data_IF_056955092287
#
_entry.id   IF_056955092287
#
_cell.length_a   1.000
_cell.length_b   1.000
_cell.length_c   1.000
_cell.angle_alpha   90.00
_cell.angle_beta   90.00
_cell.angle_gamma   90.00
#
_symmetry.space_group_name_H-M   'P 1'
#
loop_
_entity.id
_entity.type
_entity.pdbx_description
1 polymer ?
#
# COMPACT_ATOMS: atom_id res chain seq x y z
N UNK A 1 14.31 13.65 -2.16
CA UNK A 1 14.95 14.24 -3.49
C UNK A 1 16.25 13.63 -4.25
N UNK A 2 16.84 13.49 -3.27
CA UNK A 2 18.52 12.62 -3.80
C UNK A 2 17.56 11.19 -4.69
N UNK A 3 16.75 10.72 -3.66
CA UNK A 3 16.49 9.07 -4.51
C UNK A 3 15.49 9.85 -6.13
N UNK A 4 15.34 10.77 -5.94
CA UNK A 4 14.64 11.06 -7.42
C UNK A 4 15.45 11.47 -8.65
N UNK A 5 16.76 12.57 -7.88
CA UNK A 5 17.88 12.78 -9.15
C UNK A 5 18.60 11.37 -9.75
N UNK A 6 18.52 10.10 -8.54
CA UNK A 6 19.09 8.68 -8.76
C UNK A 6 18.50 7.68 -9.79
N UNK A 7 17.22 8.17 -9.74
CA UNK A 7 16.04 7.40 -10.52
C UNK A 7 16.05 6.63 -12.35
N UNK A 8 16.94 7.08 -12.48
CA UNK A 8 17.66 6.44 -14.19
C UNK A 8 18.65 5.36 -13.49
N UNK A 9 19.30 5.81 -12.89
CA UNK A 9 20.30 4.54 -12.02
C UNK A 9 19.61 3.25 -11.49
N UNK A 10 18.24 3.75 -11.09
CA UNK A 10 18.24 2.83 -9.65
C UNK A 10 16.42 2.06 -10.60
N UNK A 11 16.33 1.79 -12.09
CA UNK A 11 14.99 1.22 -12.54
C UNK A 11 13.80 2.21 -11.94
N UNK A 12 14.21 3.26 -12.00
CA UNK A 12 12.69 3.90 -11.07
C UNK A 12 12.44 4.12 -9.67
N UNK A 13 12.69 3.15 -9.53
CA UNK A 13 13.13 2.90 -7.54
C UNK A 13 13.25 3.84 -6.98
N UNK A 14 12.63 4.53 -6.42
CA UNK A 14 12.83 5.46 -5.33
C UNK A 14 13.45 5.53 -3.99
N UNK A 15 12.43 4.01 -3.38
CA UNK A 15 12.40 3.37 -1.82
C UNK A 15 11.56 3.68 -1.32
N UNK A 16 11.16 3.00 -0.12
CA UNK A 16 10.20 3.82 0.77
C UNK A 16 9.92 4.38 1.99
N UNK A 17 9.08 5.11 2.01
CA UNK A 17 9.27 5.56 3.31
C UNK A 17 7.83 5.55 4.44
N UNK A 18 8.74 5.17 5.35
CA UNK A 18 7.69 4.02 6.33
C UNK A 18 8.03 5.71 7.74
N UNK A 19 6.60 5.97 7.72
CA UNK A 19 6.58 6.93 8.60
C UNK A 19 5.43 6.35 9.22
N UNK A 20 5.00 5.76 10.60
CA UNK A 20 3.90 5.99 11.43
C UNK A 20 2.76 6.34 10.72
N UNK A 21 1.40 5.77 11.24
CA UNK A 21 0.18 6.29 11.39
C UNK A 21 0.25 7.63 12.00
N UNK A 22 -0.89 9.28 11.73
CA UNK A 22 -0.91 10.08 12.07
C UNK A 22 0.73 11.48 11.51
N UNK A 23 1.84 10.59 11.38
CA UNK A 23 2.62 11.63 11.53
C UNK A 23 3.01 12.54 10.11
N UNK A 24 2.12 12.20 9.44
CA UNK A 24 1.94 13.65 8.64
C UNK A 24 1.96 13.34 6.79
N UNK A 25 2.00 11.32 6.26
CA UNK A 25 3.05 11.01 5.12
C UNK A 25 2.21 12.08 4.31
N UNK A 26 0.87 11.85 4.10
CA UNK A 26 0.29 13.20 2.95
C UNK A 26 0.75 14.33 2.41
N UNK A 27 0.97 15.35 3.83
CA UNK A 27 1.75 16.37 3.62
C UNK A 27 3.41 15.91 3.32
N UNK A 28 4.16 15.25 3.61
CA UNK A 28 5.35 14.40 2.62
C UNK A 28 4.63 14.59 1.57
N UNK A 29 3.93 13.85 0.85
CA UNK A 29 3.84 13.68 -0.34
C UNK A 29 3.41 14.71 -1.43
N UNK A 30 2.71 15.84 -0.59
CA UNK A 30 2.32 17.70 -0.72
C UNK A 30 3.51 18.17 -1.42
N UNK A 31 4.83 17.94 0.06
CA UNK A 31 5.77 18.45 -0.01
C UNK A 31 6.86 18.17 -1.13
N UNK A 32 7.01 16.70 -0.99
CA UNK A 32 7.93 15.67 -2.26
C UNK A 32 7.82 16.21 -3.80
N UNK A 33 6.14 16.54 -3.91
CA UNK A 33 5.93 16.87 -5.10
C UNK A 33 6.38 18.11 -5.45
N UNK A 34 5.97 19.24 -4.42
CA UNK A 34 6.41 20.79 -4.68
C UNK A 34 7.63 20.91 -4.75
N UNK A 35 8.52 20.04 -4.32
CA UNK A 35 9.92 20.33 -4.02
C UNK A 35 10.84 19.42 -5.66
N UNK A 36 10.02 18.70 -5.89
CA UNK A 36 10.16 18.01 -7.69
C UNK A 36 9.81 19.34 -8.67
N UNK A 37 8.79 19.45 -8.42
CA UNK A 37 8.04 20.58 -9.58
C UNK A 37 8.87 21.64 -9.71
N UNK A 38 9.43 22.35 -8.11
CA UNK A 38 10.58 23.51 -8.24
C UNK A 38 12.20 23.16 -8.77
N UNK A 39 12.64 21.91 -8.07
CA UNK A 39 13.71 21.82 -8.57
C UNK A 39 14.09 20.82 -9.84
N UNK A 40 13.38 20.55 -10.43
CA UNK A 40 13.28 19.89 -11.65
C UNK A 40 13.14 20.28 -12.73
N UNK A 41 13.55 20.56 -14.50
CA UNK A 41 12.97 21.26 -15.34
C UNK A 41 11.89 20.29 -16.04
N UNK A 42 10.64 20.43 -16.82
CA UNK A 42 9.72 19.70 -17.14
C UNK A 42 8.43 19.79 -16.22
N UNK A 43 7.72 19.04 -16.88
CA UNK A 43 6.30 19.04 -16.13
C UNK A 43 6.05 17.80 -15.89
N UNK A 44 6.50 16.87 -14.40
CA UNK A 44 6.19 15.45 -14.53
C UNK A 44 4.79 15.09 -13.98
N UNK A 45 4.17 14.46 -14.26
CA UNK A 45 2.70 13.81 -14.24
C UNK A 45 2.95 13.47 -13.15
N UNK A 46 2.62 13.60 -11.69
CA UNK A 46 2.39 13.08 -9.88
C UNK A 46 1.08 12.29 -9.80
N UNK A 47 1.79 10.85 -10.53
CA UNK A 47 0.88 9.97 -10.02
C UNK A 47 0.05 9.45 -8.54
N UNK A 48 -0.71 9.98 -7.82
CA UNK A 48 -1.44 9.50 -6.50
C UNK A 48 -1.75 8.09 -6.01
N UNK A 49 -1.15 6.68 -5.73
CA UNK A 49 -1.73 5.93 -5.77
C UNK A 49 -2.56 5.37 -4.60
N UNK A 50 -3.73 5.17 -3.89
CA UNK A 50 -4.05 4.73 -2.86
C UNK A 50 -4.95 3.07 -3.16
N UNK A 51 -5.25 2.50 -1.99
CA UNK A 51 -5.99 1.04 -2.34
C UNK A 51 -7.42 1.42 -1.78
N UNK A 52 -7.88 2.40 -1.51
CA UNK A 52 -9.46 2.88 -1.13
C UNK A 52 -10.01 4.12 -1.89
N UNK A 53 -11.19 4.40 -1.62
CA UNK A 53 -11.56 5.56 -2.41
C UNK A 53 -11.52 7.05 -1.09
N UNK A 54 -11.81 6.24 0.35
CA UNK A 54 -11.78 7.33 1.21
C UNK A 54 -10.87 8.00 1.25
N UNK A 55 -9.35 7.31 1.32
CA UNK A 55 -8.25 7.63 1.48
C UNK A 55 -7.54 8.63 0.06
N UNK A 56 -7.82 8.26 -1.55
CA UNK A 56 -7.72 9.01 -2.53
C UNK A 56 -8.61 10.31 -2.56
N UNK A 57 -9.55 10.40 -2.03
CA UNK A 57 -10.29 11.40 -1.28
C UNK A 57 -9.51 12.18 -0.76
N UNK A 58 -9.47 11.67 0.50
CA UNK A 58 -8.56 12.22 2.06
C UNK A 58 -7.44 13.38 1.14
N UNK A 59 -6.83 12.25 0.95
CA UNK A 59 -5.22 13.20 -0.19
C UNK A 59 -4.95 14.12 -0.87
N UNK A 60 -6.60 13.48 -2.29
CA UNK A 60 -6.70 14.67 -3.16
C UNK A 60 -7.11 16.46 -2.55
N UNK A 61 -7.54 16.29 -1.39
CA UNK A 61 -7.99 16.99 -0.77
C UNK A 61 -6.81 17.85 0.08
N UNK A 62 -6.65 17.28 0.49
CA UNK A 62 -5.01 17.66 1.11
C UNK A 62 -3.93 18.44 0.34
N UNK A 63 -3.60 17.65 -0.77
CA UNK A 63 -3.23 18.47 -2.62
C UNK A 63 -3.86 19.51 -2.55
N UNK A 64 -5.61 19.96 -2.83
CA UNK A 64 -6.08 21.21 -3.17
C UNK A 64 -6.06 21.80 -1.90
N UNK A 65 -6.09 21.61 -0.86
CA UNK A 65 -6.20 22.69 0.29
C UNK A 65 -5.00 23.04 0.88
N UNK A 66 -3.96 22.50 -0.17
CA UNK A 66 -2.27 22.80 -0.03
C UNK A 66 -2.28 23.50 -1.36
N UNK A 67 -2.76 24.00 -2.36
CA UNK A 67 -2.61 25.12 -3.38
C UNK A 67 -1.74 24.41 -4.57
N UNK A 68 -1.52 23.23 -4.38
CA UNK A 68 -1.07 22.76 -5.56
C UNK A 68 -1.87 21.78 -6.51
N UNK A 69 -3.25 22.04 -6.39
CA UNK A 69 -4.30 21.88 -7.85
C UNK A 69 -4.49 23.31 -8.48
N UNK A 70 -4.06 24.32 -7.85
CA UNK A 70 -4.42 26.06 -8.59
C UNK A 70 -5.90 26.17 -8.45
N UNK A 71 -6.45 26.48 -9.41
CA UNK A 71 -7.77 26.99 -8.85
C UNK A 71 -8.71 25.56 -9.95
N UNK A 72 -8.23 24.11 -10.04
CA UNK A 72 -8.61 23.27 -10.33
C UNK A 72 -9.02 22.48 -9.26
N UNK A 73 -10.15 21.96 -9.38
CA UNK A 73 -11.01 20.97 -8.24
C UNK A 73 -10.40 19.98 -8.27
N UNK A 74 -10.21 19.13 -7.51
CA UNK A 74 -9.35 17.64 -7.29
C UNK A 74 -10.08 16.79 -8.13
N UNK A 75 -11.53 16.68 -7.66
CA UNK A 75 -12.03 15.80 -8.82
C UNK A 75 -11.79 15.57 -10.47
N UNK A 76 -11.24 16.51 -10.72
CA UNK A 76 -11.13 16.52 -11.86
C UNK A 76 -9.44 15.87 -12.64
N UNK A 77 -8.85 15.84 -11.49
CA UNK A 77 -7.55 14.42 -11.34
C UNK A 77 -7.93 13.45 -10.88
N UNK A 78 -9.02 12.44 -10.07
CA UNK A 78 -9.52 11.71 -10.28
C UNK A 78 -9.73 10.49 -11.55
N UNK A 79 -8.98 9.46 -11.35
CA UNK A 79 -9.04 8.71 -12.53
C UNK A 79 -10.51 7.94 -12.00
N UNK A 80 -11.68 7.78 -12.85
CA UNK A 80 -13.04 7.09 -12.75
C UNK A 80 -12.67 6.02 -13.28
N UNK A 81 -12.01 5.17 -13.85
CA UNK A 81 -12.00 3.54 -14.30
C UNK A 81 -10.51 3.55 -14.64
N UNK A 82 -10.12 2.32 -15.23
CA UNK A 82 -9.17 2.11 -15.89
C UNK A 82 -8.92 2.59 -17.22
N UNK A 83 -9.59 2.64 -17.71
CA UNK A 83 -9.87 3.67 -19.24
C UNK A 83 -9.63 5.26 -19.05
N UNK A 84 -10.00 5.90 -18.02
CA UNK A 84 -9.81 6.76 -17.82
C UNK A 84 -8.78 7.27 -17.45
N UNK A 85 -7.97 6.27 -16.23
CA UNK A 85 -6.81 6.20 -15.68
C UNK A 85 -5.89 6.10 -17.17
N UNK A 86 -6.02 5.02 -18.01
CA UNK A 86 -4.85 5.61 -19.35
C UNK A 86 -5.50 6.75 -20.33
N UNK A 87 -6.40 7.00 -20.07
CA UNK A 87 -6.41 8.35 -21.26
C UNK A 87 -5.52 9.51 -20.50
N UNK A 88 -5.94 9.60 -19.29
CA UNK A 88 -5.17 10.70 -18.35
C UNK A 88 -3.51 10.40 -18.39
N UNK A 89 -3.23 9.06 -18.37
CA UNK A 89 -1.85 9.11 -18.22
C UNK A 89 -1.16 9.33 -19.65
N UNK A 90 -1.95 9.14 -21.27
CA UNK A 90 -1.72 9.55 -22.32
C UNK A 90 -1.55 11.03 -22.62
N UNK A 91 -2.15 11.32 -21.31
CA UNK A 91 -1.81 13.22 -22.02
C UNK A 91 -0.67 13.79 -20.36
N UNK A 92 -0.57 14.86 -20.09
CA UNK A 92 0.12 15.68 -19.17
C UNK A 92 -0.30 16.22 -17.93
N UNK A 93 -1.03 15.52 -17.40
CA UNK A 93 -1.69 16.12 -16.06
C UNK A 93 -0.51 16.38 -15.29
N UNK A 94 -1.17 17.33 -14.13
CA UNK A 94 -0.19 17.61 -13.40
C UNK A 94 -0.37 16.63 -12.56
N UNK A 95 -1.24 16.06 -12.06
CA UNK A 95 -1.15 15.05 -11.06
C UNK A 95 -2.53 14.08 -11.47
N UNK A 96 -2.60 12.66 -11.03
CA UNK A 96 -3.48 12.14 -11.14
C UNK A 96 -4.03 10.99 -9.80
N UNK A 97 -4.96 11.42 -9.06
CA UNK A 97 -5.36 10.40 -8.33
C UNK A 97 -6.14 9.06 -8.13
N UNK A 98 -5.57 8.19 -7.98
CA UNK A 98 -6.07 6.73 -8.82
C UNK A 98 -5.93 5.47 -7.63
N UNK A 99 -6.60 4.87 -7.63
CA UNK A 99 -6.86 3.40 -6.84
C UNK A 99 -6.02 2.52 -7.58
N UNK A 100 -5.30 1.51 -7.02
CA UNK A 100 -4.08 0.60 -7.15
C UNK A 100 -5.30 -0.46 -8.07
N UNK A 101 -7.03 -0.40 -8.05
CA UNK A 101 -7.17 -1.86 -8.56
C UNK A 101 -7.73 -1.19 -9.90
N UNK A 102 -7.63 0.17 -10.24
CA UNK A 102 -7.46 0.40 -12.02
C UNK A 102 -6.67 0.49 -12.85
N UNK A 103 -5.09 -0.59 -12.06
CA UNK A 103 -4.34 -1.32 -12.92
C UNK A 103 -4.86 -2.88 -12.88
N UNK A 104 -5.85 -3.06 -13.47
CA UNK A 104 -6.80 -4.13 -13.32
C UNK A 104 -6.44 -5.06 -15.03
N UNK A 105 -6.09 -4.05 -16.07
CA UNK A 105 -6.11 -4.45 -17.31
C UNK A 105 -4.78 -4.71 -17.24
N UNK A 106 -5.17 -6.22 -18.20
CA UNK A 106 -3.68 -7.43 -18.61
C UNK A 106 -3.19 -7.00 -20.13
N UNK A 107 -2.09 -6.73 -20.75
CA UNK A 107 -1.61 -7.31 -21.79
C UNK A 107 -1.92 -5.51 -22.21
N UNK A 108 -1.91 -4.58 -21.47
CA UNK A 108 -2.01 -3.26 -22.04
C UNK A 108 -0.38 -2.97 -22.57
N UNK A 109 -0.80 -2.16 -23.66
CA UNK A 109 0.63 -1.48 -24.42
C UNK A 109 1.11 -0.57 -23.66
N UNK A 110 2.74 -0.55 -23.00
CA UNK A 110 3.49 0.62 -22.43
C UNK A 110 3.91 1.59 -22.64
N UNK A 111 2.75 2.72 -21.95
CA UNK A 111 2.74 4.18 -22.01
C UNK A 111 4.62 4.68 -21.55
N UNK A 112 4.91 5.18 -22.77
CA UNK A 112 6.18 5.82 -22.08
C UNK A 112 5.70 7.50 -22.77
N UNK A 113 5.47 8.02 -21.85
CA UNK A 113 5.57 9.80 -22.40
C UNK A 113 7.08 10.45 -22.47
N UNK A 114 7.00 11.54 -23.28
CA UNK A 114 8.21 12.41 -23.40
C UNK A 114 8.44 13.16 -21.77
N UNK A 115 7.56 13.18 -20.62
CA UNK A 115 7.53 13.52 -19.29
C UNK A 115 8.04 12.82 -18.79
N UNK A 116 8.20 12.67 -17.37
CA UNK A 116 8.42 11.92 -16.22
C UNK A 116 7.35 11.63 -15.61
N UNK A 117 6.73 10.50 -15.26
CA UNK A 117 5.73 10.23 -14.68
C UNK A 117 6.49 9.70 -13.08
N UNK A 118 5.73 10.29 -11.91
CA UNK A 118 5.88 9.77 -10.84
C UNK A 118 5.27 9.01 -9.66
N UNK A 119 4.99 7.79 -9.57
CA UNK A 119 3.97 7.19 -8.57
C UNK A 119 4.33 7.50 -7.43
N UNK A 120 3.54 7.97 -6.50
CA UNK A 120 3.64 7.74 -5.09
C UNK A 120 2.51 7.46 -4.29
N UNK A 121 2.95 5.73 -3.73
CA UNK A 121 2.04 4.68 -3.49
C UNK A 121 1.68 5.29 -2.11
N UNK A 122 0.84 5.05 -1.34
CA UNK A 122 0.03 5.23 -0.24
C UNK A 122 0.02 3.53 0.14
N UNK A 123 0.05 3.40 1.54
CA UNK A 123 0.24 2.01 2.03
C UNK A 123 0.72 0.98 1.25
N UNK A 124 1.68 1.43 0.55
CA UNK A 124 2.65 0.23 -0.34
C UNK A 124 2.61 -1.10 0.19
N UNK A 125 2.68 -1.40 1.35
CA UNK A 125 2.84 -3.00 2.12
C UNK A 125 1.31 -3.88 1.85
N UNK A 126 0.51 -3.17 1.30
CA UNK A 126 -1.05 -4.60 1.08
C UNK A 126 -0.34 -5.38 0.37
N UNK A 127 -0.84 -6.67 0.67
CA UNK A 127 -0.94 -8.20 -0.23
C UNK A 127 -1.77 -7.77 -1.49
N UNK A 128 -2.95 -6.94 -1.43
CA UNK A 128 -3.42 -6.79 -2.78
C UNK A 128 -2.44 -6.19 -3.87
N UNK A 129 -1.33 -5.75 -3.94
CA UNK A 129 -0.10 -5.32 -4.66
C UNK A 129 0.36 -5.93 -5.83
N UNK A 130 0.20 -7.81 -5.41
CA UNK A 130 1.46 -7.78 -6.75
C UNK A 130 0.90 -7.77 -8.06
N UNK A 131 -0.34 -8.51 -8.67
CA UNK A 131 -0.53 -8.41 -9.59
C UNK A 131 -0.73 -6.68 -10.20
N UNK A 132 -1.31 -5.95 -9.83
CA UNK A 132 -1.37 -5.09 -9.74
C UNK A 132 -0.22 -4.12 -9.79
N UNK A 133 0.72 -4.03 -9.08
CA UNK A 133 1.81 -3.65 -8.98
C UNK A 133 2.77 -3.87 -10.35
N UNK A 134 2.50 -5.36 -10.75
CA UNK A 134 3.15 -6.05 -11.97
C UNK A 134 2.41 -5.38 -13.15
N UNK A 135 1.37 -4.92 -13.21
CA UNK A 135 0.51 -4.56 -14.26
C UNK A 135 0.94 -3.20 -14.25
N UNK A 136 1.24 -2.41 -13.25
CA UNK A 136 1.77 -1.03 -13.39
C UNK A 136 3.00 -0.85 -13.27
N UNK A 137 3.73 -1.74 -13.55
CA UNK A 137 5.51 -1.48 -13.93
C UNK A 137 5.40 -1.93 -14.98
N UNK A 138 4.40 -2.63 -15.82
CA UNK A 138 4.83 -3.36 -17.02
C UNK A 138 3.89 -1.96 -17.92
N UNK A 139 2.81 -1.32 -17.30
CA UNK A 139 2.23 0.25 -17.95
C UNK A 139 2.81 1.02 -18.15
N UNK A 140 3.70 1.65 -16.95
CA UNK A 140 4.54 2.53 -16.63
C UNK A 140 6.07 1.95 -16.11
N UNK A 141 7.35 1.69 -17.47
CA UNK A 141 8.02 1.14 -17.62
C UNK A 141 9.09 2.21 -17.05
N UNK A 142 9.11 3.06 -17.14
CA UNK A 142 10.05 3.97 -17.22
C UNK A 142 9.35 5.24 -16.03
N UNK A 143 8.37 4.69 -15.17
CA UNK A 143 7.85 5.67 -13.74
C UNK A 143 8.62 5.75 -12.50
N UNK A 144 9.32 6.52 -12.39
CA UNK A 144 9.94 6.72 -10.92
C UNK A 144 8.64 6.08 -9.66
N UNK A 145 9.18 5.40 -9.04
CA UNK A 145 8.28 4.93 -7.88
C UNK A 145 8.76 5.19 -6.21
N UNK A 146 7.49 5.58 -5.81
CA UNK A 146 8.28 5.76 -3.97
C UNK A 146 6.97 4.75 -3.43
N UNK A 147 6.99 4.58 -2.12
CA UNK A 147 6.61 3.69 -1.19
C UNK A 147 6.04 4.53 -0.24
N UNK A 148 5.25 5.15 0.24
CA UNK A 148 4.77 5.73 1.82
C UNK A 148 4.17 4.43 2.47
N UNK A 149 3.87 3.81 3.45
CA UNK A 149 3.46 3.04 4.64
C UNK A 149 3.82 3.99 5.98
N UNK A 150 2.75 3.20 6.99
CA UNK A 150 2.38 3.58 8.14
C UNK A 150 3.11 1.98 9.14
N UNK A 151 3.38 1.22 8.20
CA UNK A 151 3.63 -0.09 8.96
C UNK A 151 5.16 -0.78 8.43
N UNK A 152 6.15 -1.58 9.33
CA UNK A 152 6.94 -1.97 8.64
C UNK A 152 6.68 -2.92 7.52
N UNK A 153 7.91 -2.81 6.55
CA UNK A 153 7.61 -4.00 5.63
C UNK A 153 8.62 -5.52 6.46
N UNK A 154 7.60 -6.19 6.55
CA UNK A 154 7.76 -7.95 7.46
C UNK A 154 8.92 -8.57 6.27
N UNK A 155 9.75 -9.29 6.89
CA UNK A 155 10.68 -9.81 6.28
C UNK A 155 10.66 -10.76 4.93
N UNK A 156 9.27 -11.10 4.58
CA UNK A 156 8.84 -11.83 3.32
C UNK A 156 7.83 -10.83 2.29
N UNK A 157 8.21 -9.62 2.73
CA UNK A 157 7.21 -8.39 1.74
C UNK A 157 8.39 -8.15 0.70
N UNK A 158 8.59 -8.78 -0.14
CA UNK A 158 9.12 -9.38 -1.13
C UNK A 158 9.27 -8.02 -2.34
N UNK A 159 7.69 -8.09 -2.44
CA UNK A 159 6.92 -7.09 -3.51
C UNK A 159 7.26 -5.95 -3.57
N UNK A 160 6.97 -5.27 -2.04
CA UNK A 160 7.30 -3.64 -2.37
C UNK A 160 8.42 -3.23 -2.17
N UNK A 161 9.60 -3.96 -1.88
CA UNK A 161 10.61 -3.80 -2.17
C UNK A 161 11.28 -4.31 -3.67
N UNK A 162 10.79 -4.79 -4.02
CA UNK A 162 11.09 -5.51 -5.42
C UNK A 162 10.94 -4.05 -6.67
N UNK A 163 9.02 -3.53 -6.08
CA UNK A 163 8.29 -2.55 -6.74
C UNK A 163 9.50 -0.96 -6.23
N UNK A 164 9.49 -0.87 -5.18
CA UNK A 164 9.69 0.51 -4.57
C UNK A 164 11.40 0.50 -4.38
N UNK A 165 12.04 -0.37 -4.01
CA UNK A 165 13.74 -0.48 -3.60
C UNK A 165 13.45 -0.42 -1.91
N UNK A 166 14.19 -0.15 -0.89
CA UNK A 166 14.67 -0.32 0.41
C UNK A 166 14.25 0.68 0.85
N UNK A 167 14.23 0.82 2.57
CA UNK A 167 13.66 2.24 2.82
C UNK A 167 14.63 3.30 2.49
N UNK A 168 14.17 4.49 2.57
CA UNK A 168 14.77 5.73 2.26
C UNK A 168 14.50 6.86 3.62
N UNK A 169 13.76 6.72 4.51
CA UNK A 169 13.63 7.11 5.39
C UNK A 169 12.71 6.00 6.52
N UNK A 170 12.56 5.83 7.86
CA UNK A 170 11.94 6.00 8.84
C UNK A 170 11.84 6.63 9.92
N UNK A 171 10.07 6.99 10.58
CA UNK A 171 10.15 7.16 11.40
C UNK A 171 8.80 6.62 12.41
N UNK A 172 9.62 5.68 13.04
CA UNK A 172 8.80 4.26 13.65
C UNK A 172 7.48 5.06 14.80
N UNK A 173 7.49 4.45 15.15
CA UNK A 173 6.16 4.23 16.50
C UNK A 173 6.96 4.82 17.71
N UNK A 174 8.07 4.27 18.03
CA UNK A 174 8.85 4.43 19.39
C UNK A 174 9.46 6.24 18.80
N UNK A 175 10.00 6.50 18.28
CA UNK A 175 10.08 7.92 17.56
C UNK A 175 9.27 8.98 17.46
N UNK A 176 8.28 8.53 17.47
CA UNK A 176 7.14 9.69 16.98
C UNK A 176 6.50 9.52 18.47
N UNK A 177 6.29 8.94 19.57
CA UNK A 177 6.07 9.25 21.01
C UNK A 177 7.24 9.64 21.90
N UNK A 178 8.52 9.80 21.72
CA UNK A 178 9.11 10.52 21.95
C UNK A 178 9.06 12.02 21.67
N UNK A 179 8.88 12.06 20.13
CA UNK A 179 8.88 13.50 19.89
C UNK A 179 7.39 13.99 20.13
N UNK A 180 6.57 13.36 20.48
CA UNK A 180 5.21 14.00 21.38
C UNK A 180 4.47 14.18 19.64
N UNK A 181 4.62 13.26 18.50
CA UNK A 181 3.70 12.99 17.39
C UNK A 181 2.83 12.65 17.64
N UNK A 182 2.82 11.31 18.25
CA UNK A 182 1.54 10.43 18.63
C UNK A 182 1.59 10.29 20.23
N UNK A 183 0.87 9.28 21.02
CA UNK A 183 0.49 8.92 22.12
C UNK A 183 1.01 7.48 22.11
N UNK A 184 1.70 7.25 23.78
CA UNK A 184 2.23 6.15 23.61
C UNK A 184 0.56 5.11 23.74
N UNK A 185 0.90 3.80 23.47
CA UNK A 185 -0.25 2.67 22.92
C UNK A 185 0.26 1.74 24.88
N UNK A 186 -0.86 1.67 25.35
CA UNK A 186 -0.72 0.95 26.89
C UNK A 186 -1.97 -0.20 25.99
N UNK A 187 -1.33 -1.32 26.09
CA UNK A 187 -1.96 -2.84 25.88
C UNK A 187 -2.45 -3.47 27.02
N UNK A 188 -3.72 -3.39 27.62
CA UNK A 188 -3.96 -3.80 28.56
C UNK A 188 -4.85 -5.47 27.81
N UNK A 189 -4.12 -6.22 28.21
CA UNK A 189 -4.81 -7.69 27.74
C UNK A 189 -5.95 -7.61 29.30
N UNK A 190 -7.27 -7.16 28.44
CA UNK A 190 -8.04 -7.88 29.44
C UNK A 190 -9.15 -9.16 28.85
N UNK A 191 -8.41 -10.11 28.49
CA UNK A 191 -8.58 -11.40 27.71
C UNK A 191 -8.71 -12.29 29.97
N UNK A 192 -10.04 -12.70 29.91
CA UNK A 192 -10.12 -13.33 30.91
C UNK A 192 -9.21 -14.24 30.31
N UNK A 193 -8.54 -14.93 31.49
CA UNK A 193 -7.51 -15.74 31.50
C UNK A 193 -8.58 -16.79 30.68
N UNK A 194 -8.38 -17.70 29.28
CA UNK A 194 -8.60 -18.55 28.70
C UNK A 194 -10.13 -19.61 29.33
N UNK A 195 -11.15 -19.47 29.04
CA UNK A 195 -12.35 -20.26 29.64
C UNK A 195 -11.38 -21.71 29.30
N UNK A 196 -10.80 -21.98 30.43
CA UNK A 196 -10.02 -23.46 30.25
C UNK A 196 -11.69 -24.15 30.19
N UNK A 197 -11.83 -24.92 28.89
CA UNK A 197 -12.85 -25.95 28.72
C UNK A 197 -12.35 -26.83 28.98
N UNK A 198 -12.56 -27.17 30.75
CA UNK A 198 -12.53 -28.26 31.45
C UNK A 198 -13.70 -29.28 30.61
N UNK A 199 -13.65 -29.37 30.11
CA UNK A 199 -14.69 -30.17 29.59
C UNK A 199 -14.26 -31.60 28.97
N UNK A 200 -13.70 -32.74 30.35
CA UNK A 200 -12.87 -33.10 29.75
C UNK A 200 -13.60 -34.61 28.75
N UNK A 201 -15.02 -34.54 28.39
CA UNK A 201 -15.35 -35.41 27.10
C UNK A 201 -15.20 -34.84 25.81
N UNK A 202 -15.14 -33.08 25.81
CA UNK A 202 -15.18 -32.31 24.42
C UNK A 202 -14.28 -33.56 22.97
N UNK A 203 -12.91 -34.03 23.81
CA UNK A 203 -12.36 -35.12 22.37
C UNK A 203 -13.02 -36.00 22.13
N UNK A 204 -13.64 -36.42 23.11
CA UNK A 204 -14.99 -38.03 22.84
C UNK A 204 -15.90 -37.21 22.00
N UNK A 205 -16.58 -36.30 22.37
CA UNK A 205 -17.52 -35.69 21.00
C UNK A 205 -17.25 -35.73 19.73
N UNK A 206 -15.79 -34.38 19.79
CA UNK A 206 -15.13 -34.57 18.49
C UNK A 206 -15.12 -35.62 17.61
N UNK A 207 -14.56 -36.84 18.23
CA UNK A 207 -14.48 -38.10 17.59
C UNK A 207 -15.40 -38.79 17.12
N UNK A 208 -16.12 -38.73 18.17
CA UNK A 208 -17.45 -39.36 18.00
C UNK A 208 -18.69 -38.82 16.12
N UNK A 209 -17.97 -37.17 16.29
CA UNK A 209 -18.98 -36.23 15.37
C UNK A 209 -18.55 -36.49 13.79
N UNK A 210 -16.69 -36.79 14.24
CA UNK A 210 -16.08 -37.17 13.41
C UNK A 210 -16.35 -38.25 12.31
N UNK A 211 -16.62 -39.48 13.03
CA UNK A 211 -16.95 -40.96 12.90
C UNK A 211 -18.68 -40.92 12.41
N UNK A 212 -19.29 -39.93 12.93
CA UNK A 212 -20.72 -40.28 12.78
C UNK A 212 -20.79 -39.26 11.01
N UNK A 213 -19.70 -38.40 10.73
CA UNK A 213 -20.33 -37.71 8.92
C UNK A 213 -19.15 -38.86 8.20
N UNK A 214 -18.83 -39.65 8.47
CA UNK A 214 -18.93 -40.67 7.37
C UNK A 214 -17.62 -40.41 6.19
N UNK A 215 -16.82 -39.60 6.56
CA UNK A 215 -16.02 -38.91 5.89
C UNK A 215 -14.60 -39.87 5.18
N UNK A 216 -14.36 -39.88 3.98
CA UNK A 216 -13.03 -40.53 3.57
C UNK A 216 -11.63 -40.36 4.41
N UNK A 217 -10.59 -41.25 4.30
CA UNK A 217 -9.66 -41.03 5.19
C UNK A 217 -8.95 -40.09 5.15
N UNK A 218 -9.02 -39.22 4.01
CA UNK A 218 -8.16 -38.01 3.29
C UNK A 218 -8.64 -36.81 4.26
N UNK A 219 -10.26 -36.61 4.33
CA UNK A 219 -10.78 -35.62 4.48
C UNK A 219 -10.65 -35.76 6.43
N UNK A 220 -10.83 -37.02 7.17
CA UNK A 220 -10.73 -37.24 8.39
C UNK A 220 -9.08 -36.60 9.25
N UNK A 221 -8.12 -37.18 8.16
CA UNK A 221 -6.51 -37.12 8.71
C UNK A 221 -6.87 -35.32 8.48
N UNK A 222 -6.95 -34.11 7.38
CA UNK A 222 -7.13 -33.23 7.31
C UNK A 222 -7.72 -32.62 8.83
N UNK A 223 -9.23 -32.81 8.74
CA UNK A 223 -9.63 -32.51 9.69
C UNK A 223 -9.42 -32.37 11.45
N UNK A 224 -8.11 -33.69 11.69
CA UNK A 224 -7.48 -34.26 13.01
C UNK A 224 -6.15 -32.72 12.73
N UNK A 225 -5.98 -33.10 11.80
CA UNK A 225 -4.54 -31.84 11.66
C UNK A 225 -5.09 -30.52 12.13
N UNK A 226 -6.12 -29.97 11.62
CA UNK A 226 -6.85 -28.25 11.34
C UNK A 226 -7.16 -28.65 13.39
N UNK A 227 -7.62 -29.67 13.64
CA UNK A 227 -8.19 -29.57 15.32
C UNK A 227 -6.87 -29.33 16.36
N UNK A 228 -5.69 -30.21 15.91
CA UNK A 228 -4.57 -30.76 16.86
C UNK A 228 -3.68 -29.48 16.24
N UNK A 229 -3.81 -28.17 15.67
CA UNK A 229 -3.27 -26.52 15.69
C UNK A 229 -4.25 -25.63 16.69
N UNK A 230 -5.24 -26.04 16.56
CA UNK A 230 -6.07 -25.23 17.35
C UNK A 230 -6.36 -25.28 19.10
N UNK A 231 -5.84 -26.10 19.60
CA UNK A 231 -5.58 -26.71 20.90
C UNK A 231 -4.57 -26.17 21.36
N UNK A 232 -3.38 -26.09 20.85
CA UNK A 232 -2.11 -25.63 21.54
C UNK A 232 -1.62 -23.81 20.78
#
# INVERSE_FOLDING_TARGET
VKAYEARKLNNGKLGVFWHTQGSGKSYSMVLLSQKIRRKFAGSPTIVILTDRDELNTQISDTFENCGLLGKTKAAKYIAMSGDDLITKLQGNPSFIFTLIQKFNKKNVQPIIPDHDIIIMSDEAHRSQYGIFADNMVNLLPTAARIGFTGTPLLSNDNITERTFGGYISIYDFKRAVEDKATVPLYYENRGEKILDLDNPDITDKILDAIEAADLDPDQTEKLEREFKKEIH
#
